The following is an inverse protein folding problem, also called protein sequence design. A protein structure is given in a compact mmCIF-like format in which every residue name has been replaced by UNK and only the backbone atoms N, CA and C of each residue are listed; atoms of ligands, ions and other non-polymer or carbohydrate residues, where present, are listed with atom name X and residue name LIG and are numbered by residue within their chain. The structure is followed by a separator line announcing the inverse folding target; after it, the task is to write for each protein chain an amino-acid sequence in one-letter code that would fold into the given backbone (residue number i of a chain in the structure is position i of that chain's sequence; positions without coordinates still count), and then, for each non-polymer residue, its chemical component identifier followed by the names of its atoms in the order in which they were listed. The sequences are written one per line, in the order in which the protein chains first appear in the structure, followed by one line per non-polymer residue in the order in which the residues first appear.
data_IF_907465357880
#
_entry.id   IF_907465357880
#
_cell.length_a   1.000
_cell.length_b   1.000
_cell.length_c   1.000
_cell.angle_alpha   90.00
_cell.angle_beta   90.00
_cell.angle_gamma   90.00
#
_symmetry.space_group_name_H-M   'P 1'
#
loop_
_entity.id
_entity.type
_entity.pdbx_description
1 polymer ?
#
# COMPACT_ATOMS: atom_id res chain seq x y z
N UNK A 1 81.94 7.48 -4.17
CA UNK A 1 80.99 7.67 -2.85
C UNK A 1 79.52 7.64 -4.31
N UNK A 2 78.53 6.42 -4.29
CA UNK A 2 77.46 6.20 -4.37
C UNK A 2 76.34 6.24 -3.66
N UNK A 3 75.61 7.03 -3.91
CA UNK A 3 74.28 7.53 -2.61
C UNK A 3 73.42 5.90 -3.33
N UNK A 4 72.74 5.13 -2.61
CA UNK A 4 71.48 4.62 -2.93
C UNK A 4 70.60 5.44 -2.31
N UNK A 5 69.55 5.62 -3.22
CA UNK A 5 68.33 6.03 -3.15
C UNK A 5 67.59 4.96 -2.83
N UNK A 6 66.29 4.86 -1.44
CA UNK A 6 66.07 3.49 -1.21
C UNK A 6 64.35 3.75 -1.54
N UNK A 7 63.69 4.13 -2.67
CA UNK A 7 62.03 4.48 -2.92
C UNK A 7 61.22 3.05 -1.64
N UNK A 8 60.89 3.64 -1.11
CA UNK A 8 59.56 3.10 -0.37
C UNK A 8 58.59 3.27 -1.13
N UNK A 9 57.63 2.46 -1.54
CA UNK A 9 56.69 2.83 -2.32
C UNK A 9 55.40 2.50 -0.87
N UNK A 10 54.85 3.31 -0.52
CA UNK A 10 53.70 2.97 0.08
C UNK A 10 52.49 2.96 -0.36
N UNK A 11 52.09 1.53 -0.43
CA UNK A 11 50.83 0.96 -0.54
C UNK A 11 49.99 1.45 -0.24
N UNK A 12 48.98 1.85 -0.76
CA UNK A 12 47.46 2.61 0.09
C UNK A 12 46.77 1.62 0.07
N UNK A 13 46.64 0.56 0.96
CA UNK A 13 45.50 -0.41 0.99
C UNK A 13 43.82 0.61 0.92
N UNK A 14 43.30 1.07 0.07
CA UNK A 14 42.11 1.77 0.86
C UNK A 14 40.98 0.66 1.13
N UNK A 15 41.12 0.22 1.93
CA UNK A 15 39.19 -0.51 2.47
C UNK A 15 38.67 0.15 2.38
N UNK A 16 37.75 -0.08 1.31
CA UNK A 16 36.36 0.70 0.87
C UNK A 16 35.79 -0.63 2.19
N UNK A 17 35.10 0.05 3.36
CA UNK A 17 34.70 -0.22 4.34
C UNK A 17 33.19 0.07 3.62
N UNK A 18 32.38 -0.64 2.87
CA UNK A 18 31.00 -0.85 2.95
C UNK A 18 30.52 -0.85 4.80
N UNK A 19 30.07 0.67 4.90
CA UNK A 19 29.09 1.07 6.06
C UNK A 19 27.66 0.48 5.79
N UNK A 20 27.46 -1.34 6.08
CA UNK A 20 26.11 -1.24 6.26
C UNK A 20 25.35 -0.12 6.61
N UNK A 21 24.24 0.51 6.11
CA UNK A 21 23.71 1.52 6.32
C UNK A 21 22.43 0.81 7.92
N UNK A 22 22.91 1.68 8.52
CA UNK A 22 21.94 1.10 9.98
C UNK A 22 21.02 1.53 9.32
N UNK A 23 19.89 0.58 9.60
CA UNK A 23 18.21 0.59 9.55
C UNK A 23 17.73 1.59 10.72
N UNK A 24 17.43 2.23 10.29
CA UNK A 24 16.67 3.52 10.80
C UNK A 24 15.04 3.13 11.29
N UNK A 25 13.91 4.14 11.92
CA UNK A 25 13.14 4.07 11.80
C UNK A 25 12.22 4.17 10.62
N UNK A 26 11.14 3.49 10.15
CA UNK A 26 10.83 3.96 8.66
C UNK A 26 8.94 3.90 9.35
N UNK A 27 7.95 4.87 8.75
CA UNK A 27 6.41 5.29 9.28
C UNK A 27 6.24 4.64 7.24
N UNK A 28 4.74 3.69 7.86
CA UNK A 28 4.33 3.85 6.62
C UNK A 28 2.43 4.47 6.84
N UNK A 29 2.53 5.68 6.70
CA UNK A 29 1.37 6.22 6.33
C UNK A 29 0.30 5.66 4.96
N UNK A 30 -0.81 5.51 5.53
CA UNK A 30 -1.93 4.34 4.37
C UNK A 30 -3.26 5.03 4.63
N UNK A 31 -4.20 4.89 3.51
CA UNK A 31 -5.38 5.18 3.31
C UNK A 31 -6.25 4.02 2.47
N UNK A 32 -7.39 3.72 2.30
CA UNK A 32 -8.13 3.39 1.79
C UNK A 32 -9.81 3.54 1.65
N UNK A 33 -10.20 3.56 0.36
CA UNK A 33 -11.47 3.79 0.04
C UNK A 33 -11.82 5.22 0.76
N UNK A 34 -10.82 6.28 -0.14
CA UNK A 34 -11.12 7.26 0.24
C UNK A 34 -12.32 8.25 -0.78
N UNK A 35 -13.18 7.19 -1.51
CA UNK A 35 -14.45 7.49 -2.53
C UNK A 35 -14.69 8.75 -2.51
N UNK A 36 -13.98 9.40 -3.34
CA UNK A 36 -13.43 10.93 -3.55
C UNK A 36 -14.55 12.05 -2.35
N UNK A 37 -14.22 11.36 -1.57
CA UNK A 37 -13.98 12.32 0.00
C UNK A 37 -13.26 13.52 0.23
N UNK A 38 -13.88 14.93 -1.20
CA UNK A 38 -12.14 15.53 -0.74
C UNK A 38 -12.81 16.64 0.53
N UNK A 39 -13.97 17.45 0.73
CA UNK A 39 -14.56 17.97 1.81
C UNK A 39 -14.27 17.16 3.44
N UNK A 40 -14.32 17.65 4.53
CA UNK A 40 -14.46 16.86 5.66
C UNK A 40 -16.25 16.55 5.84
N UNK A 41 -16.28 16.03 6.64
CA UNK A 41 -17.50 15.54 7.08
C UNK A 41 -18.45 16.70 8.02
N UNK A 42 -19.29 17.33 7.51
CA UNK A 42 -20.54 18.13 8.51
C UNK A 42 -20.02 17.60 10.08
N UNK A 43 -19.72 18.64 11.00
CA UNK A 43 -20.09 18.13 12.53
C UNK A 43 -21.39 17.42 13.01
N UNK A 44 -22.24 17.68 11.97
CA UNK A 44 -23.85 16.78 12.33
C UNK A 44 -23.51 15.81 12.15
N UNK A 45 -22.36 15.21 10.71
CA UNK A 45 -22.48 13.68 10.80
C UNK A 45 -22.39 12.91 11.80
N UNK A 46 -23.28 11.72 11.92
CA UNK A 46 -23.38 10.73 12.89
C UNK A 46 -22.23 9.45 12.87
N UNK A 47 -21.48 9.84 12.30
CA UNK A 47 -20.20 8.36 12.66
C UNK A 47 -19.13 9.68 12.32
N UNK A 48 -18.93 10.28 11.32
CA UNK A 48 -17.46 10.75 10.66
C UNK A 48 -17.58 12.34 11.14
N UNK A 49 -18.37 12.90 11.91
CA UNK A 49 -18.29 14.51 12.21
C UNK A 49 -17.41 15.09 12.50
N UNK A 50 -17.10 16.31 11.27
CA UNK A 50 -16.15 17.36 11.66
C UNK A 50 -14.66 16.18 11.15
N UNK A 51 -14.54 14.95 11.06
CA UNK A 51 -13.30 14.38 10.17
C UNK A 51 -13.16 14.51 8.84
N UNK A 52 -12.02 13.86 8.33
CA UNK A 52 -11.89 13.63 6.79
C UNK A 52 -11.19 15.12 6.33
N UNK A 53 -11.33 14.94 5.04
CA UNK A 53 -10.95 16.06 4.36
C UNK A 53 -9.31 16.08 3.70
N UNK A 54 -9.43 16.26 2.00
CA UNK A 54 -7.85 15.92 1.65
C UNK A 54 -6.79 17.21 2.20
N UNK A 55 -7.44 18.46 2.76
CA UNK A 55 -6.69 19.15 3.00
C UNK A 55 -6.08 19.45 4.48
N UNK A 56 -7.08 18.97 5.32
CA UNK A 56 -6.29 18.28 6.69
C UNK A 56 -5.75 16.89 6.29
N UNK A 57 -6.02 16.24 5.89
CA UNK A 57 -5.15 15.16 5.33
C UNK A 57 -3.94 15.56 5.23
N UNK A 58 -3.60 16.14 4.42
CA UNK A 58 -2.61 16.52 3.65
C UNK A 58 -1.62 17.46 4.95
N UNK A 59 -2.10 18.20 5.79
CA UNK A 59 -1.32 18.84 6.71
C UNK A 59 -0.87 17.42 7.82
N UNK A 60 -1.28 16.54 8.06
CA UNK A 60 -1.06 16.11 8.57
C UNK A 60 0.05 15.09 8.28
N UNK A 61 -0.20 14.82 7.34
CA UNK A 61 1.12 14.02 6.18
C UNK A 61 2.83 15.08 6.34
N UNK A 62 2.20 16.13 6.14
CA UNK A 62 3.05 17.23 5.89
C UNK A 62 4.01 16.83 7.41
N UNK A 63 3.04 17.09 8.39
CA UNK A 63 3.41 17.70 9.76
C UNK A 63 3.71 16.04 10.41
N UNK A 64 3.94 14.91 10.04
CA UNK A 64 4.85 13.55 10.07
C UNK A 64 5.81 13.73 9.36
N UNK A 65 6.06 13.84 8.21
CA UNK A 65 6.98 14.03 7.18
C UNK A 65 8.27 14.84 8.02
N UNK A 66 7.83 16.14 8.42
CA UNK A 66 8.47 17.32 8.66
C UNK A 66 9.08 16.02 10.68
N UNK A 67 8.76 15.85 10.99
CA UNK A 67 8.97 14.30 12.21
C UNK A 67 9.76 13.44 12.09
N UNK A 68 9.58 12.72 11.15
CA UNK A 68 9.84 11.68 10.59
C UNK A 68 10.54 11.57 9.31
N UNK A 69 11.75 10.90 9.15
CA UNK A 69 12.68 11.34 8.03
C UNK A 69 12.78 10.34 6.77
N UNK A 70 11.94 9.24 7.66
CA UNK A 70 12.07 7.98 6.84
C UNK A 70 9.98 7.91 6.73
N UNK A 71 9.55 8.01 5.80
CA UNK A 71 7.88 7.99 5.64
C UNK A 71 7.79 7.49 3.86
N UNK A 72 6.82 6.40 3.53
CA UNK A 72 6.08 6.43 3.02
C UNK A 72 4.73 6.52 3.16
N UNK A 73 4.24 6.44 2.17
CA UNK A 73 2.50 7.16 2.16
C UNK A 73 1.92 5.74 0.65
N UNK A 74 0.70 5.50 1.39
CA UNK A 74 0.36 4.40 0.45
C UNK A 74 -1.10 4.36 0.68
N UNK A 75 -1.62 3.49 -0.78
CA UNK A 75 -3.25 3.74 -0.75
C UNK A 75 -3.66 2.19 -1.08
N UNK A 76 -4.43 1.83 -0.24
CA UNK A 76 -4.90 0.35 -0.89
C UNK A 76 -6.37 0.49 -1.73
N UNK A 77 -6.83 1.26 -2.23
CA UNK A 77 -7.54 1.37 -3.80
C UNK A 77 -9.13 1.96 -3.10
N UNK A 78 -10.01 1.97 -3.89
CA UNK A 78 -11.16 2.82 -3.95
C UNK A 78 -11.01 4.38 -3.71
N UNK A 79 -9.94 4.77 -4.47
CA UNK A 79 -10.06 6.18 -4.20
C UNK A 79 -10.91 7.33 -4.55
N UNK A 80 -11.60 6.81 -5.73
CA UNK A 80 -12.93 7.19 -6.53
C UNK A 80 -14.44 6.91 -6.25
N UNK A 81 -15.24 7.25 -6.57
CA UNK A 81 -16.71 7.38 -6.47
C UNK A 81 -17.04 7.55 -5.06
N UNK A 82 -18.42 7.71 -4.98
CA UNK A 82 -19.28 8.20 -3.88
C UNK A 82 -19.46 9.57 -3.34
N UNK A 83 -19.01 10.77 -3.98
CA UNK A 83 -19.51 12.45 -4.29
C UNK A 83 -19.77 12.56 -5.35
N UNK A 84 -20.11 13.88 -5.59
CA UNK A 84 -20.41 14.64 -6.42
C UNK A 84 -19.25 15.16 -6.99
N UNK A 85 -18.08 14.97 -6.27
CA UNK A 85 -16.70 15.03 -7.20
C UNK A 85 -16.49 14.02 -8.56
N UNK A 86 -16.63 12.91 -7.64
CA UNK A 86 -16.12 12.05 -8.73
C UNK A 86 -17.51 12.36 -10.33
N UNK A 87 -18.95 12.54 -9.67
CA UNK A 87 -19.74 12.55 -10.65
C UNK A 87 -19.07 13.24 -11.85
N UNK A 88 -18.70 14.60 -11.77
CA UNK A 88 -18.11 15.89 -12.43
C UNK A 88 -16.79 15.76 -12.80
N UNK A 89 -16.19 15.02 -12.14
CA UNK A 89 -14.49 15.23 -12.76
C UNK A 89 -13.83 13.54 -13.12
N UNK A 90 -14.44 12.38 -12.53
CA UNK A 90 -14.32 11.18 -13.08
C UNK A 90 -12.61 11.17 -12.55
N UNK A 91 -12.36 11.04 -11.81
CA UNK A 91 -11.04 11.46 -10.68
C UNK A 91 -10.16 12.27 -10.89
N UNK A 92 -10.60 12.96 -11.92
CA UNK A 92 -9.32 14.36 -11.67
C UNK A 92 -8.94 14.86 -10.46
N UNK A 93 -9.75 15.59 -9.60
CA UNK A 93 -9.50 15.89 -8.40
C UNK A 93 -8.98 15.31 -7.58
N UNK A 94 -9.16 13.72 -7.40
CA UNK A 94 -8.69 12.65 -6.51
C UNK A 94 -7.31 12.38 -6.54
N UNK A 95 -7.18 12.15 -7.92
CA UNK A 95 -5.70 11.87 -8.30
C UNK A 95 -4.81 12.92 -8.51
N UNK A 96 -5.42 14.39 -8.40
CA UNK A 96 -4.63 15.81 -8.00
C UNK A 96 -4.65 15.93 -6.83
N UNK A 97 -5.42 15.54 -5.84
CA UNK A 97 -5.41 15.67 -4.62
C UNK A 97 -4.32 14.86 -3.95
N UNK A 98 -3.83 13.14 -4.84
CA UNK A 98 -3.48 12.39 -3.96
C UNK A 98 -1.85 12.85 -4.46
N UNK A 99 -1.99 13.10 -5.63
CA UNK A 99 -0.24 13.77 -6.43
C UNK A 99 0.16 14.63 -5.71
N UNK A 100 -0.76 15.77 -5.15
CA UNK A 100 -0.02 16.78 -4.01
C UNK A 100 0.37 16.00 -2.60
N UNK A 101 -0.54 15.49 -2.37
CA UNK A 101 0.03 14.44 -1.13
C UNK A 101 1.44 13.60 -1.15
N UNK A 102 1.76 13.57 -2.44
CA UNK A 102 2.79 12.65 -2.52
C UNK A 102 2.90 11.34 -2.30
N UNK A 103 1.83 9.95 -2.55
CA UNK A 103 1.59 8.62 -2.40
C UNK A 103 2.70 8.33 -2.83
N UNK A 104 3.40 7.20 -2.87
CA UNK A 104 4.44 6.22 -3.35
C UNK A 104 4.00 5.56 -4.13
N UNK A 105 3.07 4.41 -3.36
CA UNK A 105 2.45 2.98 -4.28
C UNK A 105 0.71 2.90 -3.96
N UNK A 106 0.48 2.63 -4.82
CA UNK A 106 -0.44 3.03 -4.92
C UNK A 106 -1.68 1.20 -5.81
N UNK A 107 -2.68 0.74 -5.14
CA UNK A 107 -2.82 -0.10 -5.88
C UNK A 107 -4.46 0.29 -6.48
N UNK A 108 -5.46 -0.87 -7.00
CA UNK A 108 -6.89 -0.62 -7.80
C UNK A 108 -7.88 -1.24 -6.46
N UNK A 109 -8.84 -0.93 -6.56
CA UNK A 109 -9.81 -1.03 -5.78
C UNK A 109 -11.18 -1.30 -7.29
N UNK A 110 -12.00 -2.01 -7.13
CA UNK A 110 -13.26 -1.80 -8.13
C UNK A 110 -13.58 -1.26 -8.69
N UNK A 111 -13.72 0.27 -7.45
CA UNK A 111 -14.38 1.87 -7.98
C UNK A 111 -13.08 2.45 -9.11
N UNK A 112 -11.62 2.20 -8.83
CA UNK A 112 -11.13 2.60 -10.35
C UNK A 112 -11.88 2.36 -11.54
N UNK A 113 -12.35 1.59 -11.44
CA UNK A 113 -12.82 1.02 -13.07
C UNK A 113 -13.99 1.75 -13.48
N UNK A 114 -14.91 2.21 -12.58
CA UNK A 114 -16.05 3.27 -12.87
C UNK A 114 -15.94 4.22 -13.76
N UNK A 115 -14.89 4.91 -14.09
CA UNK A 115 -14.88 5.62 -14.94
C UNK A 115 -14.56 5.21 -16.61
N UNK A 116 -14.37 3.89 -16.41
CA UNK A 116 -13.51 3.03 -17.81
C UNK A 116 -12.11 2.88 -17.72
N UNK A 117 -11.73 2.24 -18.28
CA UNK A 117 -10.15 1.74 -18.11
C UNK A 117 -9.36 2.76 -19.32
N UNK A 118 -9.84 3.33 -19.98
CA UNK A 118 -9.27 4.31 -20.38
C UNK A 118 -9.66 5.70 -20.19
N UNK A 119 -10.01 5.94 -19.28
CA UNK A 119 -10.17 7.23 -17.93
C UNK A 119 -9.03 6.90 -16.95
N UNK A 120 -9.13 6.00 -16.56
CA UNK A 120 -8.06 5.18 -16.03
C UNK A 120 -6.47 5.37 -16.04
N UNK A 121 -6.43 4.51 -17.52
CA UNK A 121 -5.43 4.69 -17.75
C UNK A 121 -4.93 6.30 -17.91
N UNK A 122 -5.36 7.40 -18.35
CA UNK A 122 -5.11 8.85 -18.59
C UNK A 122 -4.83 9.15 -16.99
N UNK A 123 -5.83 8.86 -15.98
CA UNK A 123 -5.30 9.25 -14.09
C UNK A 123 -3.98 8.62 -14.17
N UNK A 124 -3.76 7.34 -14.35
CA UNK A 124 -2.31 6.58 -13.94
C UNK A 124 -1.19 7.33 -14.69
N UNK A 125 -1.15 7.62 -16.18
CA UNK A 125 -0.59 8.56 -16.42
C UNK A 125 -0.05 9.68 -15.88
N UNK A 126 -0.87 10.38 -15.38
CA UNK A 126 -1.29 11.88 -14.59
C UNK A 126 -0.55 11.42 -13.08
N UNK A 127 -0.15 10.37 -12.76
CA UNK A 127 0.29 10.37 -10.93
C UNK A 127 1.67 9.95 -10.53
N UNK A 128 1.90 10.42 -9.48
CA UNK A 128 3.33 10.46 -9.49
C UNK A 128 3.54 9.16 -8.53
N UNK A 129 2.33 8.10 -8.44
CA UNK A 129 2.59 7.37 -7.27
C UNK A 129 2.59 6.08 -8.49
N UNK A 130 3.63 4.87 -7.86
CA UNK A 130 3.43 3.82 -8.73
C UNK A 130 2.10 3.00 -8.44
N UNK A 131 1.81 2.54 -9.52
CA UNK A 131 0.36 1.46 -9.47
C UNK A 131 0.80 0.26 -9.55
N UNK A 132 -0.01 -0.50 -8.42
CA UNK A 132 0.69 -1.91 -8.75
C UNK A 132 -0.60 -2.92 -8.52
N UNK A 133 -0.65 -4.48 -9.12
CA UNK A 133 -1.21 -5.02 -8.81
C UNK A 133 -0.79 -6.61 -9.34
N UNK A 134 -1.31 -7.66 -8.57
CA UNK A 134 -0.17 -8.56 -8.47
C UNK A 134 -0.86 -9.96 -9.06
N UNK A 135 -2.32 -9.99 -8.99
CA UNK A 135 -3.25 -10.74 -9.63
C UNK A 135 -3.95 -10.59 -10.68
N UNK A 136 -3.64 -8.88 -11.12
CA UNK A 136 -4.21 -9.08 -12.43
C UNK A 136 -3.49 -8.84 -13.52
N UNK A 137 -3.35 -9.86 -14.58
CA UNK A 137 -2.94 -9.78 -15.90
C UNK A 137 -3.47 -8.50 -16.11
N UNK A 138 -2.86 -7.41 -17.16
CA UNK A 138 -3.44 -6.04 -17.63
C UNK A 138 -3.22 -5.77 -19.09
N UNK A 139 -2.34 -6.86 -19.53
CA UNK A 139 -1.64 -7.12 -20.81
C UNK A 139 -2.71 -6.86 -21.98
N UNK A 140 -3.80 -7.13 -22.11
CA UNK A 140 -4.61 -7.20 -22.94
C UNK A 140 -5.27 -6.06 -22.63
N UNK A 141 -4.99 -4.79 -21.91
CA UNK A 141 -6.08 -3.58 -21.45
C UNK A 141 -5.44 -2.11 -21.44
N UNK A 142 -5.94 -0.98 -21.21
CA UNK A 142 -5.59 0.37 -21.60
C UNK A 142 -4.35 0.44 -20.41
N UNK A 143 -4.37 -0.45 -19.42
CA UNK A 143 -3.55 -0.25 -18.54
C UNK A 143 -2.10 -0.89 -18.81
N UNK A 144 -2.04 -1.67 -19.91
CA UNK A 144 -0.62 -2.46 -19.96
C UNK A 144 0.66 -1.85 -19.75
N UNK A 145 1.46 -1.92 -19.25
CA UNK A 145 2.66 -1.63 -18.72
C UNK A 145 2.46 -0.19 -17.60
N UNK A 146 1.18 0.39 -17.11
CA UNK A 146 0.95 1.24 -16.51
C UNK A 146 1.46 0.71 -15.22
N UNK A 147 0.31 -0.16 -14.79
CA UNK A 147 0.29 -1.05 -13.42
C UNK A 147 1.72 -1.88 -13.61
N UNK A 148 2.11 -1.97 -12.06
CA UNK A 148 3.17 -2.87 -12.27
C UNK A 148 2.74 -4.67 -11.31
N UNK A 149 3.43 -5.45 -11.96
CA UNK A 149 2.76 -6.53 -10.60
C UNK A 149 3.95 -6.03 -9.30
N UNK A 150 4.71 -5.47 -8.90
CA UNK A 150 5.52 -5.17 -7.77
C UNK A 150 6.14 -4.04 -7.95
N UNK A 151 6.43 -3.35 -6.29
CA UNK A 151 7.88 -2.27 -6.85
C UNK A 151 8.40 -2.86 -5.59
N UNK A 152 9.86 -2.34 -5.18
CA UNK A 152 10.38 -2.30 -3.84
C UNK A 152 10.88 -0.78 -3.99
N UNK A 153 10.56 -0.28 -2.17
CA UNK A 153 11.29 1.09 -2.06
C UNK A 153 12.61 1.06 -1.24
N UNK A 154 13.96 1.82 -1.34
CA UNK A 154 15.02 1.65 -0.32
C UNK A 154 14.56 3.13 0.47
N UNK A 155 14.33 2.53 1.87
CA UNK A 155 14.00 3.90 2.69
C UNK A 155 14.36 3.69 3.77
N UNK A 156 15.47 4.29 4.74
CA UNK A 156 15.31 4.39 5.81
C UNK A 156 16.77 2.65 5.97
N UNK A 157 17.41 2.70 5.06
CA UNK A 157 18.42 1.22 5.31
C UNK A 157 17.60 0.05 4.89
N UNK A 158 15.96 0.31 4.54
CA UNK A 158 15.70 -1.03 4.70
C UNK A 158 14.67 -1.08 3.08
N UNK A 159 14.86 -2.27 2.41
CA UNK A 159 14.08 -2.57 0.86
C UNK A 159 12.79 -3.06 1.32
N UNK A 160 11.89 -2.51 1.51
CA UNK A 160 10.43 -2.68 1.61
C UNK A 160 9.52 -3.18 0.16
N UNK A 161 9.14 -4.22 0.08
CA UNK A 161 9.06 -4.84 -1.09
C UNK A 161 7.47 -4.85 -1.28
N UNK A 162 6.44 -4.16 -1.97
CA UNK A 162 5.13 -4.07 -2.19
C UNK A 162 4.68 -4.87 -3.29
N UNK A 163 3.95 -5.89 -2.98
CA UNK A 163 2.54 -6.16 -4.13
C UNK A 163 0.93 -5.98 -3.43
N UNK A 164 0.30 -6.09 -4.59
CA UNK A 164 -1.18 -6.11 -4.24
C UNK A 164 -1.76 -7.08 -4.66
N UNK A 165 -2.96 -6.98 -4.14
CA UNK A 165 -4.11 -8.00 -4.20
C UNK A 165 -5.84 -7.32 -4.31
N UNK A 166 -6.35 -7.43 -6.03
CA UNK A 166 -7.57 -6.86 -6.44
C UNK A 166 -8.47 -7.61 -5.60
N UNK A 167 -9.60 -7.82 -6.11
CA UNK A 167 -10.78 -8.25 -6.08
C UNK A 167 -11.11 -9.13 -7.32
N UNK A 168 -12.11 -10.03 -7.20
CA UNK A 168 -12.60 -10.73 -8.69
C UNK A 168 -13.73 -9.79 -8.83
N UNK A 169 -13.18 -9.20 -10.55
CA UNK A 169 -14.09 -8.36 -11.32
C UNK A 169 -15.34 -9.11 -11.14
N UNK A 170 -15.36 -9.90 -11.66
CA UNK A 170 -16.82 -10.75 -12.09
C UNK A 170 -17.78 -10.06 -11.05
N UNK A 171 -19.04 -9.94 -11.61
CA UNK A 171 -20.05 -9.25 -11.20
C UNK A 171 -19.64 -7.83 -10.06
N UNK A 172 -18.60 -7.74 -9.91
CA UNK A 172 -18.40 -6.42 -9.13
C UNK A 172 -18.34 -4.94 -9.93
N UNK A 173 -17.43 -5.23 -11.20
CA UNK A 173 -16.99 -4.47 -11.66
C UNK A 173 -17.56 -4.56 -13.34
N UNK A 174 -18.66 -3.54 -13.85
CA UNK A 174 -19.33 -3.65 -15.37
C UNK A 174 -18.15 -4.64 -16.08
N UNK A 175 -18.59 -5.49 -16.78
CA UNK A 175 -18.19 -6.44 -17.85
C UNK A 175 -17.23 -5.55 -19.13
N UNK A 176 -17.81 -4.27 -19.22
CA UNK A 176 -17.09 -3.24 -20.30
C UNK A 176 -16.17 -2.23 -19.45
N UNK A 177 -15.95 -2.50 -18.61
CA UNK A 177 -15.40 -1.51 -17.37
C UNK A 177 -13.85 -2.35 -17.07
N UNK A 178 -14.16 -4.02 -17.42
CA UNK A 178 -12.82 -4.63 -17.06
C UNK A 178 -12.58 -6.05 -18.38
N UNK A 179 -12.96 -5.20 -19.51
CA UNK A 179 -12.74 -5.96 -20.42
C UNK A 179 -11.11 -6.35 -20.74
N UNK A 180 -10.67 -7.84 -20.77
CA UNK A 180 -9.35 -8.21 -21.00
C UNK A 180 -8.59 -8.22 -19.66
N UNK A 181 -8.92 -8.02 -18.65
CA UNK A 181 -8.55 -8.09 -17.04
C UNK A 181 -8.57 -10.04 -16.83
N UNK A 182 -7.54 -10.64 -16.79
CA UNK A 182 -7.35 -11.84 -16.05
C UNK A 182 -7.25 -11.61 -14.54
N UNK A 183 -7.81 -12.68 -13.81
CA UNK A 183 -7.79 -12.42 -12.83
C UNK A 183 -7.52 -13.69 -12.05
N UNK A 184 -6.51 -13.95 -11.31
CA UNK A 184 -5.58 -14.90 -10.22
C UNK A 184 -5.77 -15.45 -9.41
N UNK A 185 -5.88 -16.40 -8.89
CA UNK A 185 -5.84 -16.26 -7.30
C UNK A 185 -4.99 -15.89 -6.68
N UNK A 186 -5.41 -14.74 -5.70
CA UNK A 186 -4.87 -13.61 -4.66
C UNK A 186 -3.75 -14.59 -3.53
N UNK A 187 -4.07 -15.77 -3.26
CA UNK A 187 -3.51 -16.31 -2.71
C UNK A 187 -2.43 -16.72 -3.19
N UNK A 188 -2.17 -17.79 -4.03
CA UNK A 188 -1.09 -18.15 -5.40
C UNK A 188 -0.27 -17.26 -5.36
N UNK A 189 -0.99 -15.44 -6.16
CA UNK A 189 -0.35 -14.58 -6.69
C UNK A 189 0.90 -13.88 -5.33
N UNK A 190 0.32 -13.81 -4.57
CA UNK A 190 0.97 -13.26 -3.26
C UNK A 190 1.82 -13.97 -2.66
N UNK A 191 1.68 -15.28 -2.44
CA UNK A 191 3.04 -16.32 -1.90
C UNK A 191 4.36 -16.37 -3.01
N UNK A 192 3.80 -16.52 -4.18
CA UNK A 192 4.71 -16.42 -5.52
C UNK A 192 5.75 -15.01 -5.19
N UNK A 193 4.86 -14.14 -5.42
CA UNK A 193 5.23 -12.47 -5.34
C UNK A 193 6.03 -12.14 -3.84
N UNK A 194 5.90 -12.16 -2.75
CA UNK A 194 6.35 -12.50 -1.73
C UNK A 194 7.64 -13.07 -1.46
N UNK A 195 7.44 -14.19 -1.98
CA UNK A 195 9.17 -14.75 -2.10
C UNK A 195 9.99 -14.67 -3.29
N UNK A 196 9.49 -13.84 -4.39
CA UNK A 196 10.27 -12.86 -5.37
C UNK A 196 10.52 -12.02 -5.09
N UNK A 197 10.22 -10.73 -3.76
CA UNK A 197 10.97 -9.67 -3.21
C UNK A 197 12.02 -10.60 -2.44
N UNK A 198 11.42 -11.54 -1.27
CA UNK A 198 12.77 -11.80 -0.59
C UNK A 198 13.86 -12.42 -1.25
N UNK A 199 13.59 -13.00 -2.46
CA UNK A 199 15.08 -13.32 -2.98
C UNK A 199 15.65 -12.39 -3.74
N UNK A 200 14.97 -11.11 -4.04
CA UNK A 200 15.42 -9.42 -4.54
C UNK A 200 15.82 -8.95 -3.28
N UNK A 201 15.83 -9.44 -1.96
CA UNK A 201 16.27 -8.81 -0.81
C UNK A 201 15.31 -8.22 -0.30
N UNK A 202 13.97 -7.75 -0.25
CA UNK A 202 13.23 -7.34 0.74
C UNK A 202 13.13 -7.56 2.03
N UNK A 203 13.76 -6.60 2.94
CA UNK A 203 13.38 -6.88 4.32
C UNK A 203 12.37 -6.90 5.10
N UNK A 204 11.31 -6.41 4.17
CA UNK A 204 10.03 -6.35 4.28
C UNK A 204 9.22 -6.56 3.24
N UNK A 205 7.87 -6.99 3.49
CA UNK A 205 7.21 -7.88 2.20
C UNK A 205 5.48 -6.92 3.31
N UNK A 206 4.96 -5.72 2.25
CA UNK A 206 3.67 -5.08 2.53
C UNK A 206 2.89 -5.26 0.88
N UNK A 207 1.52 -6.14 1.36
CA UNK A 207 0.94 -6.38 0.62
C UNK A 207 -0.14 -4.81 0.47
N UNK A 208 -0.63 -4.34 -0.42
CA UNK A 208 -1.67 -3.31 -0.71
C UNK A 208 -2.89 -4.13 -1.25
N UNK A 209 -3.75 -3.96 -0.49
CA UNK A 209 -4.74 -5.41 0.06
C UNK A 209 -5.93 -4.64 -0.83
N UNK A 210 -7.10 -4.90 -1.68
CA UNK A 210 -8.46 -4.59 -1.73
C UNK A 210 -9.30 -5.72 -2.44
N UNK A 211 -8.99 -6.70 -1.03
CA UNK A 211 -9.57 -8.30 -1.37
C UNK A 211 -10.72 -7.71 0.14
N UNK A 212 -10.57 -7.34 0.96
CA UNK A 212 -11.09 -7.12 2.33
C UNK A 212 -10.87 -7.31 3.74
N UNK A 213 -11.13 -7.27 4.93
CA UNK A 213 -11.34 -8.13 5.92
C UNK A 213 -12.32 -8.86 5.89
N UNK A 214 -13.76 -8.68 5.48
CA UNK A 214 -14.67 -9.86 5.54
C UNK A 214 -14.95 -9.61 4.24
N UNK A 215 -15.52 -10.89 3.75
CA UNK A 215 -15.99 -11.52 2.69
C UNK A 215 -17.08 -10.91 2.85
N UNK A 216 -17.64 -10.42 1.50
CA UNK A 216 -18.98 -9.84 1.26
C UNK A 216 -19.79 -11.18 0.52
N UNK A 217 -19.23 -12.47 -0.19
CA UNK A 217 -19.43 -13.38 -0.96
C UNK A 217 -18.83 -14.76 -0.22
N UNK A 218 -20.03 -16.03 -0.46
CA UNK A 218 -18.49 -16.82 0.27
C UNK A 218 -17.23 -17.43 -0.29
N UNK A 219 -17.26 -17.26 -1.69
CA UNK A 219 -16.05 -17.54 -2.35
C UNK A 219 -15.25 -16.65 -2.42
N UNK A 220 -15.26 -15.52 -1.64
CA UNK A 220 -14.25 -14.18 -1.60
C UNK A 220 -13.33 -14.58 -0.99
N UNK A 221 -12.13 -14.51 -1.31
CA UNK A 221 -10.91 -14.13 -0.63
C UNK A 221 -10.61 -13.24 0.25
N UNK A 222 -10.04 -13.14 1.54
CA UNK A 222 -10.40 -11.92 2.27
C UNK A 222 -8.53 -11.84 2.87
N UNK A 223 -8.66 -10.44 3.59
CA UNK A 223 -7.19 -10.34 3.88
C UNK A 223 -6.43 -11.33 5.45
N UNK A 224 -7.58 -11.99 6.32
CA UNK A 224 -7.16 -12.29 7.36
C UNK A 224 -6.30 -14.44 6.58
N UNK A 225 -7.50 -14.64 5.70
CA UNK A 225 -7.22 -16.02 4.94
C UNK A 225 -5.67 -15.65 4.20
N UNK A 226 -5.56 -14.49 3.46
CA UNK A 226 -4.29 -14.35 2.55
C UNK A 226 -3.03 -14.60 3.72
N UNK A 227 -3.12 -13.53 4.91
CA UNK A 227 -2.37 -13.78 5.83
C UNK A 227 -1.96 -15.27 6.43
N UNK A 228 -3.33 -15.90 7.08
CA UNK A 228 -2.81 -17.22 7.41
C UNK A 228 -2.23 -17.97 6.44
N UNK A 229 -2.78 -17.85 5.02
CA UNK A 229 -1.69 -19.05 3.94
C UNK A 229 -0.73 -18.37 3.34
N UNK A 230 -0.25 -17.50 4.01
CA UNK A 230 1.04 -16.76 3.37
C UNK A 230 2.86 -17.59 4.34
N UNK A 231 4.02 -17.08 3.63
CA UNK A 231 5.08 -17.65 4.24
C UNK A 231 6.07 -16.45 4.93
N UNK A 232 5.84 -15.32 3.56
CA UNK A 232 7.14 -14.28 3.49
C UNK A 232 5.87 -12.79 3.90
N UNK A 233 4.84 -12.65 4.17
CA UNK A 233 4.51 -11.29 4.48
C UNK A 233 4.42 -10.87 5.78
N UNK A 234 4.75 -9.81 5.66
CA UNK A 234 4.66 -9.35 7.07
C UNK A 234 3.74 -8.01 7.31
N UNK A 235 3.25 -7.33 5.97
CA UNK A 235 1.97 -6.43 6.17
C UNK A 235 1.11 -6.77 5.60
N UNK A 236 -0.31 -6.79 5.69
CA UNK A 236 -1.51 -6.35 4.54
C UNK A 236 -2.06 -5.41 4.83
N UNK A 237 -2.43 -4.03 4.28
CA UNK A 237 -2.91 -3.10 4.21
C UNK A 237 -4.51 -3.37 3.04
N UNK A 238 -5.57 -3.20 4.18
CA UNK A 238 -6.50 -3.71 3.30
C UNK A 238 -7.42 -2.54 3.07
N UNK A 239 -8.17 -2.97 2.18
CA UNK A 239 -9.27 -1.68 1.63
C UNK A 239 -10.94 -3.21 1.55
N UNK A 240 -11.72 -2.30 0.56
CA UNK A 240 -13.24 -2.94 0.35
C UNK A 240 -14.26 -3.38 1.36
N UNK A 241 -14.19 -4.17 2.41
CA UNK A 241 -14.58 -4.55 3.06
C UNK A 241 -15.07 -2.67 4.46
N UNK A 242 -14.12 -1.51 4.19
CA UNK A 242 -14.52 -0.46 5.01
C UNK A 242 -14.28 -0.89 6.40
N UNK A 243 -13.53 -1.89 6.68
CA UNK A 243 -13.58 -2.32 8.28
C UNK A 243 -12.23 -1.20 9.20
N UNK A 244 -12.81 -0.65 10.43
CA UNK A 244 -11.95 -0.30 10.91
C UNK A 244 -11.01 -0.81 11.57
N UNK A 245 -9.62 -1.39 11.53
CA UNK A 245 -9.12 -1.86 12.56
C UNK A 245 -8.19 -1.04 13.57
N UNK A 246 -8.40 -0.79 14.04
CA UNK A 246 -8.01 -0.36 15.98
C UNK A 246 -7.21 -1.03 16.79
N UNK A 247 -6.41 -1.33 16.74
CA UNK A 247 -5.57 -2.27 18.05
C UNK A 247 -5.65 -1.97 19.30
N UNK A 248 -5.74 -0.78 19.54
CA UNK A 248 -6.23 -0.56 21.00
C UNK A 248 -7.81 -1.02 21.53
N UNK A 249 -8.56 -0.80 20.49
CA UNK A 249 -10.04 -1.42 20.85
C UNK A 249 -10.23 -2.95 20.64
N UNK A 250 -9.49 -3.18 20.13
CA UNK A 250 -9.32 -4.88 19.65
C UNK A 250 -9.09 -5.15 20.93
N UNK A 251 -7.90 -5.21 21.58
CA UNK A 251 -7.05 -5.73 22.56
C UNK A 251 -7.83 -4.90 24.35
N UNK A 252 -8.58 -3.98 23.82
CA UNK A 252 -9.52 -3.56 25.02
C UNK A 252 -10.73 -4.47 25.07
N UNK A 253 -11.03 -5.10 23.95
CA UNK A 253 -12.56 -6.34 23.69
C UNK A 253 -12.11 -7.57 23.64
N UNK A 254 -11.72 -8.45 24.55
CA UNK A 254 -11.60 -9.87 24.69
C UNK A 254 -12.48 -10.72 23.86
N UNK A 255 -13.74 -10.04 23.49
CA UNK A 255 -15.01 -10.39 22.47
C UNK A 255 -14.49 -9.92 20.88
N UNK A 256 -13.71 -9.23 20.80
CA UNK A 256 -13.42 -8.85 19.57
C UNK A 256 -13.74 -9.66 18.74
N UNK A 257 -14.26 -10.34 17.33
CA UNK A 257 -13.97 -10.88 16.25
C UNK A 257 -12.43 -10.67 15.44
N UNK A 258 -12.60 -9.14 15.65
CA UNK A 258 -11.63 -8.73 14.65
C UNK A 258 -10.08 -8.90 14.88
N UNK A 259 -9.59 -9.19 14.00
CA UNK A 259 -7.73 -9.37 14.73
C UNK A 259 -6.73 -8.46 13.53
N UNK A 260 -5.69 -7.96 14.60
CA UNK A 260 -4.68 -6.83 13.45
C UNK A 260 -3.50 -8.18 13.17
N UNK A 261 -3.49 -8.91 13.88
CA UNK A 261 -2.32 -9.81 14.12
C UNK A 261 -2.89 -11.29 13.80
N UNK A 262 -2.04 -11.87 12.51
CA UNK A 262 -2.80 -13.46 12.17
C UNK A 262 -1.45 -14.31 11.94
N UNK A 263 -1.58 -15.50 12.70
CA UNK A 263 -0.08 -16.52 12.50
C UNK A 263 -0.81 -16.85 11.04
N UNK A 264 0.81 -16.66 10.23
CA UNK A 264 0.67 -16.89 9.18
C UNK A 264 1.39 -18.97 9.47
N UNK A 265 1.74 -19.65 8.30
CA UNK A 265 2.30 -20.64 8.02
C UNK A 265 3.16 -21.61 8.70
N UNK A 266 3.79 -20.49 9.30
CA UNK A 266 5.09 -20.53 10.03
C UNK A 266 5.12 -20.34 11.52
N UNK A 267 3.87 -19.38 11.56
CA UNK A 267 3.52 -19.11 12.95
C UNK A 267 3.98 -18.20 13.07
N UNK A 268 4.63 -17.04 12.56
CA UNK A 268 4.77 -15.60 12.40
C UNK A 268 3.84 -15.06 12.21
N UNK A 269 3.52 -13.72 12.97
CA UNK A 269 2.37 -12.90 12.87
C UNK A 269 2.41 -12.00 11.59
N UNK A 270 1.19 -11.92 11.14
CA UNK A 270 1.56 -10.88 9.65
C UNK A 270 -0.07 -9.99 10.11
N UNK A 271 0.67 -8.42 10.45
CA UNK A 271 -0.39 -7.40 11.05
C UNK A 271 -1.10 -7.47 9.53
N UNK A 272 -2.31 -7.06 9.70
CA UNK A 272 -3.16 -6.37 9.04
C UNK A 272 -3.78 -4.97 9.70
N UNK A 273 -3.87 -4.14 8.98
CA UNK A 273 -4.05 -2.84 8.89
C UNK A 273 -5.67 -2.14 8.12
N UNK A 274 -6.15 -1.19 8.26
CA UNK A 274 -7.57 -1.03 7.85
C UNK A 274 -7.96 -0.06 8.34
N UNK A 275 -8.30 1.19 7.63
CA UNK A 275 -9.20 2.72 8.21
C UNK A 275 -10.15 2.77 7.97
N UNK A 276 -10.75 1.86 7.30
CA UNK A 276 -12.58 2.62 7.52
C UNK A 276 -12.54 2.37 6.12
N UNK A 277 -13.23 4.10 6.02
CA UNK A 277 -13.63 4.54 4.55
C UNK A 277 -13.67 6.18 4.57
N UNK A 278 -13.97 6.52 3.40
CA UNK A 278 -14.05 8.27 3.08
C UNK A 278 -13.09 8.72 3.85
N UNK A 279 -11.77 8.59 3.93
CA UNK A 279 -10.41 9.10 4.29
C UNK A 279 -10.46 10.08 5.61
N UNK A 280 -11.99 8.94 6.48
CA UNK A 280 -12.21 9.69 7.87
C UNK A 280 -10.87 9.96 8.85
N UNK A 281 -9.88 8.54 8.57
CA UNK A 281 -8.74 8.62 9.18
C UNK A 281 -7.50 8.04 8.41
N UNK A 282 -6.65 8.51 8.99
CA UNK A 282 -5.15 7.95 8.55
C UNK A 282 -4.33 6.98 9.02
N UNK A 283 -4.01 5.77 8.31
CA UNK A 283 -3.23 4.85 8.96
C UNK A 283 -2.27 4.95 9.29
N UNK A 284 -1.48 4.72 9.97
CA UNK A 284 0.11 4.95 10.46
C UNK A 284 1.00 3.68 11.46
N UNK A 285 1.71 2.74 10.39
CA UNK A 285 2.54 1.44 10.84
C UNK A 285 3.96 2.31 11.18
N UNK A 286 4.25 2.15 12.28
CA UNK A 286 5.89 2.33 12.83
C UNK A 286 6.47 1.13 12.65
N UNK A 287 7.43 0.83 12.02
CA UNK A 287 9.11 -0.27 11.90
C UNK A 287 9.79 0.11 12.99
N UNK A 288 10.15 -0.53 13.51
CA UNK A 288 11.62 0.23 14.44
C UNK A 288 12.81 -1.37 13.96
N UNK A 289 13.97 -0.81 13.95
CA UNK A 289 15.13 -1.61 14.03
C UNK A 289 14.97 -2.80 15.44
N UNK A 290 14.46 -2.26 16.42
CA UNK A 290 14.70 -2.89 17.46
C UNK A 290 14.02 -3.76 18.21
N UNK A 291 12.67 -3.83 17.02
CA UNK A 291 11.40 -4.95 17.54
C UNK A 291 11.25 -6.12 16.79
N UNK A 292 13.03 -6.63 15.83
CA UNK A 292 12.83 -7.62 14.89
C UNK A 292 13.69 -8.90 16.23
#
# INVERSE_FOLDING_TARGET
MVKKIIGIAAICLSMAFCAEAQQGRIVILHTNDTHSQIEPFAPSHKTYGGLGGVVRRMAVIDSIRNAEPNVLLVDAGDAIQGTPYFNLFKGDVEFEAMNAMGYDVRTLGNHEFDAGMEKLAQLIKGSTADFISTNYDLSATPLAGLVKPWVIREIGGYKVGFLALNVNPENLIPAESCQGVVFHDPIEAANRTARLLREKGADLVVVLSHLGYTAQEKSDTTDPQVAAASTDIDIIIGGHSHTQINPEKIDANPDSELRYRVKNREGRDVIIAQTGMSGAYLGCITIDSKNK
#
